data_IF_774671161096
#
_entry.id   IF_774671161096
#
_cell.length_a   1.000
_cell.length_b   1.000
_cell.length_c   1.000
_cell.angle_alpha   90.00
_cell.angle_beta   90.00
_cell.angle_gamma   90.00
#
_symmetry.space_group_name_H-M   'P 1'
#
loop_
_entity.id
_entity.type
_entity.pdbx_description
1 polymer ?
#
# COMPACT_ATOMS: atom_id res chain seq x y z
N UNK A 1 5.91 -4.46 -41.44
CA UNK A 1 6.93 -3.80 -40.68
C UNK A 1 6.35 -3.02 -39.97
N UNK A 2 6.97 -3.28 -38.38
CA UNK A 2 6.51 -2.06 -37.42
C UNK A 2 7.82 -1.38 -37.52
N UNK A 3 7.02 -0.27 -37.26
CA UNK A 3 7.76 0.99 -37.26
C UNK A 3 8.03 1.22 -35.96
N UNK A 4 9.54 0.51 -35.68
CA UNK A 4 9.87 1.31 -34.19
C UNK A 4 9.73 2.70 -34.28
N UNK A 5 9.42 3.20 -33.51
CA UNK A 5 9.27 5.01 -33.10
C UNK A 5 10.53 4.76 -32.33
N UNK A 6 11.39 5.36 -32.98
CA UNK A 6 12.80 5.77 -32.32
C UNK A 6 11.97 7.14 -31.66
N UNK A 7 11.90 6.99 -30.03
CA UNK A 7 11.30 8.00 -29.15
C UNK A 7 12.67 8.53 -29.14
N UNK A 8 13.01 10.06 -29.37
CA UNK A 8 13.92 10.81 -29.29
C UNK A 8 13.57 11.29 -27.57
N UNK A 9 14.36 11.05 -26.85
CA UNK A 9 14.39 11.10 -24.92
C UNK A 9 14.88 12.60 -25.08
N UNK A 10 14.37 13.64 -24.21
CA UNK A 10 14.47 15.02 -24.51
C UNK A 10 15.73 15.27 -22.83
N UNK A 11 16.42 15.72 -22.63
CA UNK A 11 17.70 15.71 -21.30
C UNK A 11 17.02 15.58 -20.41
N UNK A 12 15.99 16.56 -19.61
CA UNK A 12 15.15 16.39 -19.06
C UNK A 12 14.47 14.97 -18.37
N UNK A 13 13.83 14.37 -19.42
CA UNK A 13 13.58 13.05 -19.11
C UNK A 13 14.76 11.84 -19.01
N UNK A 14 15.95 11.88 -19.49
CA UNK A 14 16.92 11.42 -19.19
C UNK A 14 17.51 11.40 -17.84
N UNK A 15 17.56 12.94 -17.73
CA UNK A 15 17.61 13.13 -16.11
C UNK A 15 16.76 12.38 -15.20
N UNK A 16 15.45 12.75 -15.18
CA UNK A 16 14.15 12.41 -14.35
C UNK A 16 14.64 10.57 -14.23
N UNK A 17 14.93 9.78 -15.45
CA UNK A 17 14.95 8.22 -15.37
C UNK A 17 16.13 7.92 -14.46
N UNK A 18 16.99 8.87 -14.64
CA UNK A 18 18.61 8.68 -14.23
C UNK A 18 18.27 8.65 -12.15
N UNK A 19 17.72 9.83 -12.00
CA UNK A 19 17.34 9.72 -10.68
C UNK A 19 16.14 8.92 -10.62
N UNK A 20 15.01 7.96 -10.96
CA UNK A 20 14.35 7.23 -10.56
C UNK A 20 14.92 5.49 -10.73
N UNK A 21 16.30 5.33 -11.25
CA UNK A 21 16.78 4.55 -11.29
C UNK A 21 17.97 4.89 -9.80
N UNK A 22 18.42 5.77 -9.59
CA UNK A 22 19.09 6.13 -8.35
C UNK A 22 18.27 5.55 -6.85
N UNK A 23 17.28 6.39 -6.94
CA UNK A 23 15.98 6.44 -6.12
C UNK A 23 15.70 4.96 -6.20
N UNK A 24 15.62 3.80 -6.90
CA UNK A 24 15.11 2.68 -6.68
C UNK A 24 16.59 1.68 -6.00
N UNK A 25 17.64 2.06 -6.23
CA UNK A 25 18.85 1.51 -6.07
C UNK A 25 18.81 1.78 -4.24
N UNK A 26 18.86 3.36 -3.65
CA UNK A 26 18.74 3.76 -2.73
C UNK A 26 17.83 3.32 -1.78
N UNK A 27 16.51 2.56 -2.18
CA UNK A 27 15.13 1.97 -1.59
C UNK A 27 15.22 0.69 -1.47
N UNK A 28 16.26 -0.46 -2.41
CA UNK A 28 17.00 -1.44 -2.81
C UNK A 28 17.85 -2.02 -1.24
N UNK A 29 18.78 -0.55 -1.29
CA UNK A 29 19.81 -0.75 -0.22
C UNK A 29 19.10 -0.42 1.26
N UNK A 30 18.39 0.58 1.54
CA UNK A 30 17.59 0.69 2.36
C UNK A 30 16.59 -0.60 2.81
N UNK A 31 16.00 -1.25 1.84
CA UNK A 31 15.76 -2.45 2.01
C UNK A 31 16.30 -3.62 2.84
N UNK A 32 17.24 -3.43 2.13
CA UNK A 32 18.58 -4.81 2.51
C UNK A 32 18.96 -4.55 3.85
N UNK A 33 18.92 -3.55 4.67
CA UNK A 33 19.11 -3.30 5.43
C UNK A 33 18.48 -4.05 7.21
N UNK A 34 19.49 -4.73 8.02
CA UNK A 34 18.72 -5.57 9.05
C UNK A 34 18.03 -4.70 9.76
N UNK A 35 16.81 -5.21 10.16
CA UNK A 35 15.77 -4.77 11.61
C UNK A 35 16.34 -5.22 12.30
N UNK A 36 16.40 -3.72 13.43
CA UNK A 36 17.26 -3.58 14.49
C UNK A 36 15.91 -3.74 15.90
N UNK A 37 15.60 -4.61 16.47
CA UNK A 37 14.32 -4.79 17.34
C UNK A 37 14.86 -3.01 18.61
N UNK A 38 13.77 -2.67 18.51
CA UNK A 38 13.50 -1.20 19.67
C UNK A 38 13.43 -1.66 20.95
N UNK A 39 13.84 -1.41 22.07
CA UNK A 39 13.99 -1.78 23.68
C UNK A 39 12.76 -1.98 24.11
N UNK A 40 12.35 -0.35 23.61
CA UNK A 40 10.69 -0.61 23.62
C UNK A 40 10.04 0.17 22.79
N UNK A 41 8.62 -0.08 22.41
CA UNK A 41 7.56 0.24 21.14
C UNK A 41 7.71 1.43 21.07
N UNK A 42 7.80 2.09 19.84
CA UNK A 42 7.62 3.62 19.86
C UNK A 42 6.06 3.69 19.30
N UNK A 43 5.63 4.54 20.08
CA UNK A 43 4.67 5.40 19.50
C UNK A 43 4.36 5.92 17.89
N UNK A 44 3.93 5.19 16.77
CA UNK A 44 3.62 5.76 15.55
C UNK A 44 2.08 6.64 15.18
N UNK A 45 1.42 5.91 15.67
CA UNK A 45 -0.01 6.39 15.36
C UNK A 45 -1.03 5.60 15.61
N UNK A 46 -2.59 5.89 15.31
CA UNK A 46 -3.89 5.46 15.94
C UNK A 46 -4.20 4.30 14.42
N UNK A 47 -4.92 3.52 14.34
CA UNK A 47 -5.41 2.58 12.83
C UNK A 47 -6.38 2.29 13.86
N UNK A 48 -7.68 1.74 12.89
CA UNK A 48 -8.32 1.79 12.68
C UNK A 48 -8.66 -0.16 12.29
N UNK A 49 -9.29 -0.78 12.76
CA UNK A 49 -9.02 -2.39 11.89
C UNK A 49 -10.68 -3.18 12.14
N UNK A 50 -10.68 -4.22 11.14
CA UNK A 50 -11.80 -4.96 11.80
C UNK A 50 -10.88 -6.00 12.56
N UNK A 51 -12.66 -6.61 13.39
CA UNK A 51 -12.00 -7.43 14.78
C UNK A 51 -13.55 -8.35 14.21
N UNK A 52 -13.35 -9.51 14.46
CA UNK A 52 -14.15 -10.57 14.63
C UNK A 52 -14.99 -10.25 16.01
N UNK A 53 -16.37 -10.04 15.41
CA UNK A 53 -17.28 -10.02 16.55
C UNK A 53 -18.25 -11.25 17.37
N UNK A 54 -17.87 -12.50 16.35
CA UNK A 54 -18.34 -13.86 16.71
C UNK A 54 -17.57 -14.34 17.42
N UNK A 55 -17.72 -14.48 18.96
CA UNK A 55 -17.15 -15.41 19.86
C UNK A 55 -17.48 -17.37 19.54
N UNK A 56 -18.65 -17.78 18.73
CA UNK A 56 -18.81 -18.62 18.55
C UNK A 56 -19.06 -19.38 17.20
N UNK A 57 -18.13 -20.24 16.27
CA UNK A 57 -18.66 -19.82 14.71
C UNK A 57 -17.96 -21.16 14.38
N UNK A 58 -18.16 -22.48 13.74
CA UNK A 58 -17.79 -23.24 13.01
C UNK A 58 -16.74 -22.77 11.70
N UNK A 59 -16.67 -21.72 11.26
CA UNK A 59 -16.03 -20.55 10.30
C UNK A 59 -15.08 -19.87 11.20
N UNK A 60 -15.08 -19.59 12.68
CA UNK A 60 -14.37 -19.02 13.19
C UNK A 60 -13.03 -18.51 12.62
N UNK A 61 -12.03 -19.76 12.49
CA UNK A 61 -10.77 -19.84 12.32
C UNK A 61 -10.61 -19.50 10.78
N UNK A 62 -11.19 -19.61 10.11
CA UNK A 62 -11.31 -19.51 8.50
C UNK A 62 -11.38 -18.06 8.60
N UNK A 63 -12.28 -17.04 9.40
CA UNK A 63 -12.45 -15.60 9.61
C UNK A 63 -11.42 -15.05 10.10
N UNK A 64 -11.25 -15.29 11.25
CA UNK A 64 -9.75 -14.63 11.89
C UNK A 64 -8.90 -14.82 10.77
N UNK A 65 -8.32 -16.07 10.26
CA UNK A 65 -7.09 -16.03 9.18
C UNK A 65 -7.64 -14.84 7.86
N UNK A 66 -8.66 -15.01 7.44
CA UNK A 66 -9.41 -13.52 6.70
C UNK A 66 -8.35 -12.34 7.06
N UNK A 67 -9.33 -12.29 8.28
CA UNK A 67 -8.67 -10.81 9.31
C UNK A 67 -7.04 -10.29 9.08
N UNK A 68 -6.82 -11.73 9.64
CA UNK A 68 -5.38 -11.17 10.43
C UNK A 68 -4.36 -11.40 8.82
N UNK A 69 -4.90 -11.76 7.84
CA UNK A 69 -3.82 -12.04 6.59
C UNK A 69 -4.21 -10.82 5.50
N UNK A 70 -5.34 -10.53 5.38
CA UNK A 70 -5.94 -9.49 4.60
C UNK A 70 -6.64 -8.22 4.54
N UNK A 71 -6.80 -7.96 6.19
CA UNK A 71 -7.20 -6.38 6.76
C UNK A 71 -5.74 -5.85 6.92
N UNK A 72 -6.57 -4.59 6.46
CA UNK A 72 -5.36 -3.72 6.32
C UNK A 72 -5.96 -2.69 7.52
N UNK A 73 -4.48 -1.98 8.26
CA UNK A 73 -4.84 -0.97 9.29
C UNK A 73 -5.02 0.50 8.41
N UNK A 74 -6.45 0.96 8.53
CA UNK A 74 -6.30 2.55 8.12
C UNK A 74 -6.59 2.96 9.64
N UNK A 75 -4.73 4.32 8.87
CA UNK A 75 -4.24 4.94 9.65
C UNK A 75 -5.11 6.11 9.78
N UNK A 76 -5.14 6.66 11.30
CA UNK A 76 -5.74 7.90 11.52
C UNK A 76 -5.31 8.98 12.16
N UNK A 77 -5.36 9.95 11.63
CA UNK A 77 -4.93 11.50 12.40
C UNK A 77 -5.75 12.00 13.56
N UNK A 78 -6.91 12.24 13.53
CA UNK A 78 -7.79 12.39 14.38
C UNK A 78 -8.69 11.55 15.27
N UNK A 79 -8.71 11.21 16.16
CA UNK A 79 -9.12 10.79 17.21
C UNK A 79 -10.58 11.09 17.19
N UNK A 80 -11.27 12.37 17.19
CA UNK A 80 -12.21 12.93 16.98
C UNK A 80 -13.35 12.40 15.99
N UNK A 81 -12.64 12.12 14.82
CA UNK A 81 -13.85 11.87 13.38
C UNK A 81 -13.71 10.28 13.48
N UNK A 82 -13.21 9.71 14.19
CA UNK A 82 -12.70 8.31 14.17
C UNK A 82 -14.36 7.33 14.23
N UNK A 83 -15.14 7.68 14.96
CA UNK A 83 -16.42 7.37 15.20
C UNK A 83 -16.87 7.17 13.65
N UNK A 84 -16.89 8.29 13.05
CA UNK A 84 -17.52 8.16 11.94
C UNK A 84 -17.07 7.58 10.51
N UNK A 85 -15.52 6.42 10.62
CA UNK A 85 -15.40 6.27 9.82
C UNK A 85 -15.16 4.48 9.91
N UNK A 86 -15.06 4.18 9.02
CA UNK A 86 -15.09 2.70 9.01
C UNK A 86 -13.65 2.05 8.31
N UNK A 87 -13.34 1.18 8.96
CA UNK A 87 -12.07 0.17 8.73
C UNK A 87 -11.76 0.05 6.83
N UNK A 88 -10.55 -0.10 6.28
CA UNK A 88 -10.60 0.28 4.78
C UNK A 88 -11.11 -1.91 4.42
N UNK A 89 -11.93 -1.76 3.58
CA UNK A 89 -12.73 -3.21 2.91
C UNK A 89 -11.16 -4.37 2.73
N UNK A 90 -11.74 -5.47 3.40
CA UNK A 90 -10.88 -6.40 3.03
C UNK A 90 -11.36 -7.03 1.30
N UNK A 91 -9.70 -6.51 0.90
CA UNK A 91 -10.28 -7.19 -0.98
C UNK A 91 -9.07 -7.62 -0.83
N UNK A 92 -9.55 -8.80 -1.74
CA UNK A 92 -8.53 -9.57 -2.32
C UNK A 92 -8.37 -9.45 -3.53
N UNK A 93 -6.75 -9.79 -4.25
CA UNK A 93 -6.95 -10.03 -5.51
C UNK A 93 -6.90 -11.47 -6.53
N UNK A 94 -7.10 -11.58 -7.40
CA UNK A 94 -7.47 -13.32 -7.41
C UNK A 94 -6.47 -14.73 -7.57
N UNK A 95 -5.18 -13.97 -7.15
CA UNK A 95 -4.56 -14.83 -6.44
C UNK A 95 -4.20 -15.05 -5.09
N UNK A 96 -4.34 -14.29 -4.45
CA UNK A 96 -5.03 -14.22 -2.83
C UNK A 96 -6.45 -15.09 -2.42
N UNK A 97 -7.19 -14.50 -3.37
CA UNK A 97 -8.59 -15.59 -3.79
C UNK A 97 -8.34 -17.02 -3.61
N UNK A 98 -7.68 -17.20 -4.65
CA UNK A 98 -7.41 -18.55 -4.73
C UNK A 98 -6.96 -19.66 -3.61
N UNK A 99 -5.64 -18.46 -3.21
CA UNK A 99 -4.79 -19.31 -2.27
C UNK A 99 -6.07 -19.38 -1.03
N UNK A 100 -6.64 -18.56 -0.81
CA UNK A 100 -7.92 -18.42 0.59
C UNK A 100 -8.79 -19.65 0.44
N UNK A 101 -9.24 -19.79 -0.64
CA UNK A 101 -10.16 -20.79 -1.29
C UNK A 101 -9.80 -22.28 -1.60
N UNK A 102 -8.28 -22.03 -2.07
CA UNK A 102 -7.82 -23.21 -1.70
C UNK A 102 -7.45 -24.14 -0.70
N UNK A 103 -7.63 -23.17 0.58
CA UNK A 103 -7.49 -23.40 2.14
C UNK A 103 -8.80 -23.59 2.41
N UNK A 104 -9.30 -22.84 2.63
CA UNK A 104 -10.76 -22.49 2.93
C UNK A 104 -11.88 -22.81 1.87
N UNK A 105 -12.63 -23.76 1.04
CA UNK A 105 -13.16 -23.44 0.06
C UNK A 105 -15.03 -22.91 0.67
N UNK A 106 -14.88 -23.14 1.76
CA UNK A 106 -16.54 -22.31 1.75
C UNK A 106 -16.62 -20.45 1.61
N UNK A 107 -14.83 -20.02 1.99
CA UNK A 107 -14.93 -18.75 1.98
C UNK A 107 -15.38 -18.01 0.26
N UNK A 108 -15.88 -19.39 -0.28
CA UNK A 108 -16.30 -18.32 -2.22
C UNK A 108 -17.45 -17.62 -1.54
N UNK A 109 -18.43 -18.51 -0.66
CA UNK A 109 -19.40 -17.65 -0.17
C UNK A 109 -19.86 -15.90 0.34
N UNK A 110 -18.31 -15.67 1.02
CA UNK A 110 -17.98 -14.41 1.70
C UNK A 110 -17.86 -13.29 1.06
N UNK A 111 -17.35 -13.22 -0.59
CA UNK A 111 -16.71 -12.64 -1.06
C UNK A 111 -17.55 -12.28 -2.72
N UNK A 112 -17.97 -10.71 -2.76
CA UNK A 112 -18.12 -10.80 -3.93
C UNK A 112 -17.52 -10.25 -5.11
N UNK A 113 -17.47 -10.98 -6.43
CA UNK A 113 -16.60 -10.45 -7.46
C UNK A 113 -17.06 -9.31 -8.21
N UNK A 114 -16.27 -7.84 -7.91
CA UNK A 114 -16.35 -7.08 -9.00
C UNK A 114 -14.85 -6.49 -9.82
N UNK A 115 -15.53 -5.34 -10.88
CA UNK A 115 -13.97 -4.69 -11.55
C UNK A 115 -13.96 -3.46 -10.37
N UNK A 116 -12.16 -3.24 -10.36
CA UNK A 116 -11.99 -1.52 -9.60
C UNK A 116 -12.28 -0.62 -10.45
N UNK A 117 -12.06 0.27 -10.04
CA UNK A 117 -11.64 1.47 -11.20
C UNK A 117 -10.37 1.53 -11.96
N UNK A 118 -9.84 0.55 -12.50
CA UNK A 118 -8.97 0.40 -13.47
C UNK A 118 -9.55 -0.85 -13.95
N UNK A 119 -10.98 -1.37 -14.11
CA UNK A 119 -11.21 -2.83 -14.44
C UNK A 119 -10.46 -3.64 -14.60
N UNK A 120 -9.69 -3.99 -13.27
CA UNK A 120 -8.88 -4.92 -12.42
C UNK A 120 -10.39 -5.91 -11.84
N UNK A 121 -10.25 -7.46 -11.74
CA UNK A 121 -11.08 -7.93 -11.25
C UNK A 121 -10.58 -8.40 -9.72
N UNK A 122 -11.35 -7.82 -8.59
CA UNK A 122 -10.83 -8.13 -6.94
C UNK A 122 -11.97 -8.94 -6.43
N UNK A 123 -11.90 -9.22 -5.42
CA UNK A 123 -13.15 -9.93 -4.35
C UNK A 123 -13.42 -9.44 -3.14
N UNK A 124 -14.17 -8.68 -2.68
CA UNK A 124 -14.48 -8.14 -1.76
C UNK A 124 -14.81 -8.89 -0.72
N UNK A 125 -14.95 -9.14 0.68
CA UNK A 125 -15.24 -9.55 1.91
C UNK A 125 -16.52 -8.70 2.02
N UNK A 126 -17.91 -9.69 2.12
CA UNK A 126 -19.27 -9.36 2.19
C UNK A 126 -19.87 -9.64 3.37
N UNK A 127 -19.12 -10.44 3.97
CA UNK A 127 -19.53 -10.55 5.71
C UNK A 127 -19.31 -9.47 6.66
N UNK A 128 -19.84 -8.22 6.65
CA UNK A 128 -19.75 -6.97 7.48
C UNK A 128 -20.20 -7.01 9.02
N UNK A 129 -21.11 -8.37 8.47
CA UNK A 129 -22.33 -8.29 10.06
C UNK A 129 -21.68 -8.92 11.19
N UNK A 130 -20.50 -10.00 10.60
CA UNK A 130 -19.96 -10.45 11.64
C UNK A 130 -18.42 -9.85 12.16
N UNK A 131 -17.92 -8.47 11.56
CA UNK A 131 -17.52 -7.49 11.96
C UNK A 131 -17.65 -6.49 12.81
N UNK A 132 -16.54 -6.15 13.40
CA UNK A 132 -16.48 -5.09 14.46
C UNK A 132 -15.48 -3.95 14.06
N UNK A 133 -15.58 -2.84 14.04
CA UNK A 133 -14.64 -1.87 14.05
C UNK A 133 -13.60 -1.84 15.71
N UNK A 134 -12.46 -1.77 15.41
CA UNK A 134 -11.47 -1.77 15.95
C UNK A 134 -10.52 -0.42 16.47
N UNK A 135 -10.07 0.07 17.68
CA UNK A 135 -8.97 1.15 17.32
C UNK A 135 -7.92 0.29 18.10
N UNK A 136 -6.87 0.74 17.53
CA UNK A 136 -5.61 0.15 17.62
C UNK A 136 -4.92 1.40 17.75
N UNK A 137 -3.79 1.19 18.96
CA UNK A 137 -2.13 2.06 18.76
C UNK A 137 -1.35 1.52 17.64
N UNK A 138 -1.15 1.91 17.08
CA UNK A 138 0.14 1.76 15.74
C UNK A 138 1.67 1.95 16.47
N UNK A 139 2.04 0.63 16.72
CA UNK A 139 3.36 0.55 17.17
C UNK A 139 4.97 0.35 16.54
N UNK A 140 6.07 1.38 16.65
CA UNK A 140 7.14 0.98 15.98
C UNK A 140 8.14 -0.17 16.59
N UNK A 141 7.91 -1.57 16.69
CA UNK A 141 9.32 -2.45 17.00
C UNK A 141 10.51 -2.85 16.85
N UNK A 142 10.53 -1.91 15.31
CA UNK A 142 11.98 -2.27 14.74
C UNK A 142 12.40 -0.87 14.27
N UNK A 143 13.66 -0.46 13.91
CA UNK A 143 14.30 0.73 13.22
C UNK A 143 15.65 -0.42 12.30
N UNK A 144 15.57 0.87 10.87
CA UNK A 144 16.76 0.48 10.32
C UNK A 144 18.08 1.77 10.47
N UNK A 145 19.30 1.27 10.72
CA UNK A 145 20.36 2.35 10.92
C UNK A 145 20.71 2.64 9.05
N UNK A 146 19.48 3.86 9.12
CA UNK A 146 20.17 4.54 7.56
C UNK A 146 21.20 5.11 7.75
N UNK A 147 22.13 5.27 6.74
CA UNK A 147 23.25 6.29 6.81
C UNK A 147 22.29 7.25 5.84
N UNK A 148 23.01 8.45 7.16
CA UNK A 148 21.63 9.74 6.77
C UNK A 148 22.01 10.36 5.34
N UNK A 149 23.09 10.09 4.70
CA UNK A 149 23.52 10.81 3.66
C UNK A 149 22.30 10.27 2.31
N UNK A 150 22.39 8.71 2.60
CA UNK A 150 21.68 7.96 1.90
C UNK A 150 19.61 8.19 1.94
N UNK A 151 19.53 8.54 3.35
CA UNK A 151 18.18 9.18 3.34
C UNK A 151 17.57 10.29 3.01
N UNK A 152 18.86 11.26 2.97
CA UNK A 152 18.89 12.86 2.53
C UNK A 152 18.57 12.61 1.17
N UNK A 153 19.65 12.23 0.09
CA UNK A 153 19.54 12.19 -1.14
C UNK A 153 18.41 11.11 -1.54
N UNK A 154 18.09 10.37 -0.74
CA UNK A 154 16.00 9.73 -0.92
C UNK A 154 15.94 11.20 -1.53
N UNK A 155 15.11 11.49 -0.02
CA UNK A 155 14.26 12.42 0.03
C UNK A 155 14.22 13.93 -1.10
N UNK A 156 15.63 13.93 -1.10
CA UNK A 156 16.00 14.81 -2.40
C UNK A 156 15.11 14.33 -4.03
N UNK A 157 15.71 13.24 -3.63
CA UNK A 157 15.22 12.68 -5.36
C UNK A 157 13.89 12.91 -5.52
N UNK A 158 13.19 12.38 -4.06
CA UNK A 158 11.59 11.98 -3.95
C UNK A 158 10.90 13.63 -4.00
N UNK A 159 11.15 14.71 -3.66
CA UNK A 159 10.81 16.05 -3.63
C UNK A 159 11.36 16.52 -5.23
N UNK A 160 12.32 16.39 -5.82
CA UNK A 160 12.27 16.63 -7.23
C UNK A 160 11.50 15.74 -8.14
N UNK A 161 11.41 14.36 -8.16
CA UNK A 161 9.88 13.56 -8.83
C UNK A 161 8.59 13.84 -8.57
N UNK A 162 8.42 14.03 -7.12
CA UNK A 162 7.24 13.57 -6.61
C UNK A 162 6.16 14.94 -6.07
N UNK A 163 7.15 16.18 -6.02
CA UNK A 163 6.53 17.35 -5.55
C UNK A 163 6.18 18.16 -6.86
N UNK A 164 6.97 17.59 -7.90
CA UNK A 164 6.45 18.32 -9.23
C UNK A 164 5.56 17.56 -10.33
N UNK A 165 4.58 18.18 -10.41
CA UNK A 165 3.69 17.39 -11.24
C UNK A 165 3.76 16.98 -13.01
N UNK A 166 4.54 18.30 -13.20
CA UNK A 166 4.95 18.02 -14.40
C UNK A 166 6.71 17.02 -14.89
N UNK A 167 6.94 16.75 -13.28
CA UNK A 167 7.81 15.84 -13.51
C UNK A 167 7.71 14.62 -13.40
N UNK A 168 6.54 14.19 -12.45
CA UNK A 168 6.04 12.86 -12.30
C UNK A 168 5.32 12.62 -13.13
N UNK A 169 4.49 13.60 -14.15
CA UNK A 169 3.55 13.21 -15.42
C UNK A 169 4.43 12.82 -16.64
N UNK A 170 5.68 13.02 -16.54
CA UNK A 170 6.97 12.81 -17.85
C UNK A 170 7.22 11.66 -17.39
N UNK A 171 7.49 11.20 -16.03
CA UNK A 171 7.77 9.85 -16.16
C UNK A 171 6.97 8.67 -16.01
N UNK A 172 5.84 8.98 -15.88
CA UNK A 172 4.11 8.39 -16.24
C UNK A 172 4.20 8.22 -17.39
N UNK A 173 4.49 9.41 -18.64
CA UNK A 173 4.65 9.06 -19.94
C UNK A 173 5.51 8.29 -20.32
N UNK A 174 6.91 8.15 -20.18
CA UNK A 174 7.65 7.59 -20.46
C UNK A 174 8.03 6.03 -20.16
N UNK A 175 7.43 5.89 -18.95
CA UNK A 175 6.70 4.19 -18.60
C UNK A 175 6.04 3.54 -19.77
N UNK A 176 5.51 4.12 -19.81
CA UNK A 176 4.01 4.38 -20.61
C UNK A 176 2.57 4.09 -19.36
N UNK A 177 1.92 3.82 -19.45
CA UNK A 177 0.49 3.58 -18.54
C UNK A 177 1.05 2.02 -18.32
N UNK A 178 2.16 1.72 -18.65
CA UNK A 178 2.42 0.16 -18.47
C UNK A 178 3.24 0.12 -16.85
N UNK A 179 2.72 0.56 -16.27
CA UNK A 179 2.46 0.72 -14.68
C UNK A 179 1.54 -0.55 -14.61
N UNK A 180 2.24 -1.64 -14.61
CA UNK A 180 1.20 -2.60 -14.73
C UNK A 180 0.34 -2.31 -12.90
N UNK A 181 -0.39 -2.16 -12.86
CA UNK A 181 -1.25 -1.25 -11.47
C UNK A 181 -1.79 -2.70 -10.27
N UNK A 182 -0.56 -3.78 -10.98
CA UNK A 182 -0.64 -5.15 -10.37
C UNK A 182 0.55 -5.38 -9.88
N UNK A 183 1.49 -4.26 -9.74
CA UNK A 183 3.61 -4.56 -9.31
C UNK A 183 3.06 -4.32 -7.97
N UNK A 184 3.88 -5.35 -6.81
CA UNK A 184 4.10 -4.59 -5.88
C UNK A 184 5.08 -3.26 -5.45
N UNK A 185 5.58 -2.74 -6.67
CA UNK A 185 6.46 -1.55 -6.36
C UNK A 185 5.05 -0.56 -6.78
N UNK A 186 4.59 -0.63 -7.36
CA UNK A 186 3.67 0.38 -7.33
C UNK A 186 2.88 0.40 -6.44
N UNK A 187 2.45 -0.52 -6.03
CA UNK A 187 1.09 -0.29 -4.47
C UNK A 187 2.02 0.36 -3.65
N UNK A 188 3.36 -0.21 -3.25
CA UNK A 188 4.60 0.66 -2.16
C UNK A 188 4.40 2.37 -2.79
N UNK A 189 5.00 2.34 -3.58
CA UNK A 189 4.40 3.82 -4.19
C UNK A 189 3.82 5.00 -3.97
N UNK A 190 2.33 4.05 -4.61
CA UNK A 190 0.78 4.90 -3.62
C UNK A 190 0.75 4.94 -2.28
N UNK A 191 1.14 3.90 -1.27
CA UNK A 191 1.05 3.81 -0.24
C UNK A 191 2.53 4.84 0.43
N UNK A 192 3.65 5.28 -0.10
CA UNK A 192 4.15 6.27 0.09
C UNK A 192 4.05 7.62 -0.39
N UNK A 193 3.05 7.65 -0.92
CA UNK A 193 2.20 8.72 -1.18
C UNK A 193 1.21 9.57 -0.47
N UNK A 194 0.70 8.48 -0.06
CA UNK A 194 -0.69 9.13 0.88
C UNK A 194 0.02 9.60 2.63
N UNK A 195 1.34 8.53 2.39
CA UNK A 195 2.18 9.09 3.72
C UNK A 195 2.82 10.57 3.69
N UNK A 196 3.28 10.72 2.74
CA UNK A 196 4.00 12.32 2.63
C UNK A 196 3.12 13.40 2.01
N UNK A 197 2.03 13.37 1.81
CA UNK A 197 1.18 14.54 1.84
C UNK A 197 -0.10 13.74 1.75
N UNK A 198 -0.72 13.94 3.60
CA UNK A 198 -1.89 13.80 3.60
C UNK A 198 -2.89 14.48 2.94
N UNK A 199 -3.80 14.21 2.26
CA UNK A 199 -4.74 15.36 1.61
C UNK A 199 -5.01 16.31 2.78
N UNK A 200 -4.77 17.41 2.43
CA UNK A 200 -5.49 18.55 3.46
C UNK A 200 -6.94 19.50 2.90
N UNK A 201 -8.02 18.57 3.63
CA UNK A 201 -9.17 18.96 3.22
C UNK A 201 -9.17 20.20 3.70
N UNK A 202 -9.38 21.31 2.94
CA UNK A 202 -9.35 22.85 3.02
C UNK A 202 -11.03 22.59 3.88
N UNK A 203 -10.78 23.17 5.51
CA UNK A 203 -12.20 23.70 5.88
C UNK A 203 -13.04 24.92 5.07
#
# INVERSE_FOLDING_TARGET
MRVDRKITIKTKEKELLRLDRELSKIRDEINSLPSIELKKPIFHSYGLVWYLKLQTSKYREAYLYIIEAFSKIKRVKNLKKVHQMEPEPIILDKGEYRTLVAKYPDAIRWFLKRKNKFNVTEYIFNKVEILEKKFVKVMITHRKEINPNLESRKREIEDIIYTNRENLGKLDNLFGNRYEYTSKSYKLKLQLYDLIYPIQIET
#
